data_IF_687820942712
#
_entry.id   IF_687820942712
#
_cell.length_a   1.000
_cell.length_b   1.000
_cell.length_c   1.000
_cell.angle_alpha   90.00
_cell.angle_beta   90.00
_cell.angle_gamma   90.00
#
_symmetry.space_group_name_H-M   'P 1'
#
loop_
_entity.id
_entity.type
_entity.pdbx_description
1 polymer ?
#
# COMPACT_ATOMS: atom_id res chain seq x y z
N UNK A 1 45.94 -33.32 -27.23
CA UNK A 1 45.80 -32.24 -26.66
C UNK A 1 44.08 -31.91 -27.07
N UNK A 2 43.94 -31.43 -26.15
CA UNK A 2 41.92 -30.97 -26.64
C UNK A 2 41.89 -29.61 -25.55
N UNK A 3 41.88 -28.47 -26.15
CA UNK A 3 41.36 -27.51 -25.66
C UNK A 3 39.80 -27.41 -26.11
N UNK A 4 38.91 -27.59 -24.96
CA UNK A 4 37.70 -26.84 -24.75
C UNK A 4 37.19 -26.00 -24.34
N UNK A 5 36.51 -24.91 -24.59
CA UNK A 5 36.07 -23.64 -25.03
C UNK A 5 34.98 -23.73 -23.82
N UNK A 6 35.30 -23.28 -22.82
CA UNK A 6 33.97 -23.12 -21.58
C UNK A 6 33.32 -21.87 -21.83
N UNK A 7 32.10 -21.64 -22.49
CA UNK A 7 31.04 -20.99 -22.57
C UNK A 7 30.52 -20.48 -21.21
N UNK A 8 31.10 -19.23 -20.77
CA UNK A 8 29.70 -18.88 -19.78
C UNK A 8 28.76 -18.38 -20.46
N UNK A 9 27.81 -19.19 -19.72
CA UNK A 9 26.44 -18.72 -19.95
C UNK A 9 26.22 -17.48 -18.88
N UNK A 10 25.68 -16.42 -19.13
CA UNK A 10 25.51 -15.45 -18.16
C UNK A 10 23.79 -16.12 -17.45
N UNK A 11 23.61 -16.71 -16.39
CA UNK A 11 22.50 -16.94 -15.97
C UNK A 11 22.00 -15.16 -15.53
N UNK A 12 21.50 -15.03 -16.72
CA UNK A 12 20.25 -13.76 -16.67
C UNK A 12 19.28 -14.41 -15.30
N UNK A 13 19.49 -14.00 -14.40
CA UNK A 13 18.57 -13.99 -13.04
C UNK A 13 16.97 -13.97 -13.60
N UNK A 14 15.92 -14.40 -13.59
CA UNK A 14 14.70 -14.47 -13.86
C UNK A 14 14.53 -13.91 -12.55
N UNK A 15 13.75 -12.98 -11.88
CA UNK A 15 13.16 -12.65 -10.38
C UNK A 15 12.20 -13.04 -10.91
N UNK A 16 11.68 -14.25 -10.76
CA UNK A 16 9.77 -14.76 -10.46
C UNK A 16 9.34 -13.56 -9.58
N UNK A 17 8.24 -13.32 -10.31
CA UNK A 17 7.20 -11.84 -9.63
C UNK A 17 7.11 -12.63 -8.03
N UNK A 18 7.77 -12.04 -7.18
CA UNK A 18 7.24 -12.36 -5.71
C UNK A 18 5.14 -12.14 -5.75
N UNK A 19 4.64 -13.01 -6.10
CA UNK A 19 3.37 -13.24 -6.01
C UNK A 19 2.86 -13.35 -4.69
N UNK A 20 2.28 -11.98 -4.50
CA UNK A 20 2.41 -11.25 -2.87
C UNK A 20 1.43 -12.00 -1.71
N UNK A 21 1.92 -12.75 -0.43
CA UNK A 21 1.49 -12.11 0.78
C UNK A 21 2.55 -11.73 1.73
N UNK A 22 3.13 -10.99 2.04
CA UNK A 22 3.28 -10.08 3.00
C UNK A 22 2.06 -9.19 3.86
N UNK A 23 2.07 -9.87 4.98
CA UNK A 23 1.65 -9.14 5.86
C UNK A 23 2.80 -8.82 6.83
N UNK A 24 2.63 -7.04 6.89
CA UNK A 24 4.06 -7.02 7.48
C UNK A 24 3.50 -5.53 7.93
N UNK A 25 4.12 -5.44 9.81
CA UNK A 25 3.97 -5.11 10.95
C UNK A 25 4.60 -4.26 11.20
N UNK A 26 5.50 -2.80 11.80
CA UNK A 26 6.09 -2.65 13.36
C UNK A 26 5.35 -3.00 14.51
N UNK A 27 4.29 -3.29 14.44
CA UNK A 27 3.83 -4.44 16.00
C UNK A 27 3.68 -5.98 16.05
N UNK A 28 3.94 -6.61 17.07
CA UNK A 28 4.06 -8.20 17.13
C UNK A 28 2.67 -8.71 17.02
N UNK A 29 2.87 -9.72 15.62
CA UNK A 29 1.64 -10.55 15.80
C UNK A 29 2.09 -11.85 16.28
N UNK A 30 1.53 -12.88 17.22
CA UNK A 30 1.74 -13.88 17.67
C UNK A 30 2.41 -15.12 16.77
N UNK A 31 2.23 -14.66 15.45
CA UNK A 31 2.73 -16.07 14.16
C UNK A 31 3.59 -15.39 13.38
N UNK A 32 4.07 -13.80 13.97
CA UNK A 32 5.08 -13.02 12.94
C UNK A 32 6.45 -13.28 13.39
N UNK A 33 7.83 -13.12 12.73
CA UNK A 33 9.11 -13.14 13.01
C UNK A 33 9.38 -11.60 12.79
N UNK A 34 10.25 -11.33 14.00
CA UNK A 34 11.06 -10.12 13.46
C UNK A 34 12.07 -9.86 12.73
N UNK A 35 11.86 -9.04 11.39
CA UNK A 35 13.17 -9.05 9.94
C UNK A 35 14.24 -7.92 11.23
N UNK A 36 15.28 -8.03 11.70
CA UNK A 36 16.43 -7.15 11.79
C UNK A 36 16.81 -6.53 10.75
N UNK A 37 17.05 -6.72 9.61
CA UNK A 37 17.65 -6.26 8.09
C UNK A 37 16.48 -5.02 7.85
N UNK A 38 14.86 -5.54 8.18
CA UNK A 38 14.28 -4.99 7.74
C UNK A 38 13.63 -3.96 8.89
N UNK A 39 13.42 -3.90 10.21
CA UNK A 39 12.58 -3.77 11.39
C UNK A 39 11.42 -3.77 11.47
N UNK A 40 10.89 -4.82 10.97
CA UNK A 40 9.38 -5.31 11.31
C UNK A 40 9.30 -6.79 11.37
N UNK A 41 7.95 -7.21 11.83
CA UNK A 41 7.42 -8.25 12.18
C UNK A 41 6.94 -9.05 10.82
N UNK A 42 7.10 -10.21 10.41
CA UNK A 42 6.60 -10.55 8.91
C UNK A 42 5.89 -12.27 9.24
N UNK A 43 4.89 -12.45 8.24
CA UNK A 43 5.11 -13.78 8.26
C UNK A 43 5.86 -14.55 7.79
N UNK A 44 6.67 -14.36 6.80
CA UNK A 44 8.03 -14.89 6.14
C UNK A 44 9.20 -14.52 6.30
N UNK A 45 10.15 -14.77 6.74
CA UNK A 45 11.70 -13.91 6.96
C UNK A 45 12.16 -14.40 5.34
N UNK A 46 12.38 -15.67 4.85
CA UNK A 46 12.82 -16.06 3.48
C UNK A 46 12.58 -14.73 2.74
N UNK A 47 11.22 -14.52 2.31
CA UNK A 47 10.34 -13.76 1.43
C UNK A 47 10.87 -12.10 1.42
N UNK A 48 11.21 -11.51 2.65
CA UNK A 48 11.15 -10.27 3.25
C UNK A 48 13.06 -10.49 2.85
N UNK A 49 13.64 -11.22 3.19
CA UNK A 49 15.20 -11.17 3.24
C UNK A 49 15.77 -10.64 1.64
N UNK A 50 14.89 -11.02 0.44
CA UNK A 50 14.95 -11.02 -0.74
C UNK A 50 14.58 -9.20 -0.95
N UNK A 51 13.91 -8.67 -0.48
CA UNK A 51 13.28 -6.61 -0.44
C UNK A 51 14.94 -6.27 -0.06
N UNK A 52 14.99 -5.37 -0.71
CA UNK A 52 15.86 -3.78 -0.52
C UNK A 52 15.44 -3.27 1.40
N UNK A 53 16.79 -3.27 2.01
CA UNK A 53 16.55 -2.57 3.07
C UNK A 53 15.95 -1.36 3.41
N UNK A 54 15.61 -0.64 4.44
CA UNK A 54 14.66 0.69 4.61
C UNK A 54 15.94 1.38 4.21
N UNK A 55 16.14 2.29 3.59
CA UNK A 55 16.91 3.46 3.53
C UNK A 55 16.33 4.36 3.29
N UNK A 56 17.14 5.65 3.57
CA UNK A 56 16.29 7.00 2.62
C UNK A 56 16.58 6.83 1.24
N UNK A 57 15.42 7.51 0.25
CA UNK A 57 15.41 7.11 -1.08
C UNK A 57 16.43 8.25 -1.22
N UNK A 58 17.49 8.12 -2.41
CA UNK A 58 18.35 9.09 -3.33
C UNK A 58 17.49 10.12 -3.99
N UNK A 59 16.26 9.30 -4.21
CA UNK A 59 15.58 10.57 -5.43
C UNK A 59 14.45 10.97 -4.40
N UNK A 60 14.19 12.86 -4.63
CA UNK A 60 12.69 13.43 -4.09
C UNK A 60 11.83 13.07 -4.97
N UNK A 61 10.43 13.49 -4.48
CA UNK A 61 9.53 13.47 -5.43
C UNK A 61 9.37 13.80 -6.63
N UNK A 62 9.54 14.84 -7.18
CA UNK A 62 9.49 15.40 -8.42
C UNK A 62 10.45 14.51 -9.49
N UNK A 63 11.33 14.12 -8.97
CA UNK A 63 11.75 13.18 -9.71
C UNK A 63 11.21 11.92 -10.30
N UNK A 64 10.37 11.01 -9.42
CA UNK A 64 9.75 9.85 -9.82
C UNK A 64 8.59 10.26 -10.09
N UNK A 65 7.52 11.49 -9.72
CA UNK A 65 6.29 11.26 -9.55
C UNK A 65 6.01 12.60 -10.40
N UNK A 66 5.19 12.60 -11.71
CA UNK A 66 5.05 13.75 -12.01
C UNK A 66 3.17 13.55 -12.79
N UNK A 67 2.53 14.65 -11.85
CA UNK A 67 1.08 14.29 -12.08
C UNK A 67 0.35 14.16 -13.15
N UNK A 68 0.62 14.66 -14.42
CA UNK A 68 0.82 14.99 -15.98
C UNK A 68 0.83 13.03 -16.18
N UNK A 69 1.43 12.75 -15.80
CA UNK A 69 2.23 11.26 -16.26
C UNK A 69 0.61 10.22 -16.06
N UNK A 70 0.23 10.60 -14.86
CA UNK A 70 -0.77 9.23 -14.22
C UNK A 70 -2.23 9.90 -14.38
N UNK A 71 -2.49 11.56 -15.22
CA UNK A 71 -3.91 12.03 -14.97
C UNK A 71 -4.84 10.51 -15.78
N UNK A 72 -4.58 9.78 -16.60
CA UNK A 72 -5.29 8.94 -16.77
C UNK A 72 -5.89 7.84 -16.31
N UNK A 73 -4.74 7.45 -15.21
CA UNK A 73 -5.22 6.17 -14.14
C UNK A 73 -5.70 7.18 -13.18
N UNK A 74 -5.71 8.19 -12.15
CA UNK A 74 -6.61 9.00 -11.72
C UNK A 74 -7.77 8.75 -12.18
N UNK A 75 -8.35 9.65 -13.44
CA UNK A 75 -9.38 9.19 -14.08
C UNK A 75 -10.11 8.32 -13.89
N UNK A 76 -9.36 6.79 -14.24
CA UNK A 76 -9.79 5.73 -14.24
C UNK A 76 -10.10 5.12 -12.78
N UNK A 77 -8.89 5.54 -11.44
CA UNK A 77 -9.35 5.25 -10.40
C UNK A 77 -10.51 6.17 -10.09
N UNK A 78 -11.21 7.46 -10.17
CA UNK A 78 -12.14 8.07 -10.15
C UNK A 78 -13.07 7.67 -10.68
N UNK A 79 -13.33 7.28 -11.45
CA UNK A 79 -14.23 6.43 -12.74
C UNK A 79 -15.15 4.75 -11.76
N UNK A 80 -14.02 4.42 -11.11
CA UNK A 80 -14.33 2.93 -10.71
C UNK A 80 -15.75 2.97 -10.43
N UNK A 81 -16.78 1.72 -10.79
CA UNK A 81 -17.65 1.87 -10.85
C UNK A 81 -18.41 0.91 -9.23
N UNK A 82 -19.42 2.21 -8.55
CA UNK A 82 -19.82 1.14 -7.23
C UNK A 82 -20.07 -0.23 -6.96
N UNK A 83 -20.41 -0.69 -8.22
CA UNK A 83 -20.66 -2.24 -8.31
C UNK A 83 -19.54 -3.14 -7.84
N UNK A 84 -18.25 -2.47 -8.20
CA UNK A 84 -17.14 -3.28 -7.39
C UNK A 84 -16.81 -2.99 -6.49
N UNK A 85 -17.50 -2.34 -5.41
CA UNK A 85 -17.22 -2.78 -4.16
C UNK A 85 -17.85 -3.72 -3.68
N UNK A 86 -18.75 -3.96 -4.33
CA UNK A 86 -19.71 -5.07 -4.00
C UNK A 86 -19.21 -6.85 -4.14
N UNK A 87 -18.42 -6.38 -5.30
CA UNK A 87 -17.48 -7.56 -6.12
C UNK A 87 -16.37 -7.95 -5.27
N UNK A 88 -15.66 -9.19 -5.39
CA UNK A 88 -14.59 -9.85 -5.37
C UNK A 88 -13.25 -8.96 -5.67
N UNK A 89 -12.41 -8.84 -4.47
CA UNK A 89 -11.31 -7.88 -4.91
C UNK A 89 -10.73 -7.43 -6.48
N UNK A 90 -10.89 -9.03 -6.72
CA UNK A 90 -10.47 -9.52 -8.27
C UNK A 90 -10.65 -8.58 -9.02
N UNK A 91 -11.63 -8.34 -9.20
CA UNK A 91 -12.76 -7.50 -9.85
C UNK A 91 -12.30 -5.82 -10.15
N UNK A 92 -12.01 -5.38 -8.79
CA UNK A 92 -11.64 -3.98 -8.86
C UNK A 92 -10.64 -3.45 -9.16
N UNK A 93 -9.59 -5.21 -8.38
CA UNK A 93 -8.17 -4.95 -9.04
C UNK A 93 -8.29 -4.85 -10.74
N UNK A 94 -8.58 -5.96 -10.98
CA UNK A 94 -8.84 -5.89 -12.67
C UNK A 94 -8.97 -4.83 -13.83
N UNK A 95 -9.95 -3.86 -12.94
CA UNK A 95 -10.51 -2.92 -13.16
C UNK A 95 -9.24 -1.42 -13.25
N UNK A 96 -9.03 -1.26 -12.11
CA UNK A 96 -7.64 -0.54 -11.70
C UNK A 96 -6.50 -0.78 -12.16
N UNK A 97 -5.89 -1.88 -12.77
CA UNK A 97 -4.85 -2.52 -12.97
C UNK A 97 -4.46 -2.85 -14.35
N UNK A 98 -5.42 -2.65 -15.33
CA UNK A 98 -5.57 -2.39 -16.88
C UNK A 98 -4.68 -1.84 -17.47
N UNK A 99 -3.66 -2.48 -18.20
CA UNK A 99 -2.45 -1.71 -19.07
C UNK A 99 -1.57 -1.10 -17.73
N UNK A 100 -1.56 -1.42 -16.73
CA UNK A 100 -0.46 -1.18 -15.59
C UNK A 100 0.73 -1.93 -15.93
N UNK A 101 1.96 -1.98 -15.84
CA UNK A 101 3.06 -2.46 -15.76
C UNK A 101 4.22 -2.24 -14.69
N UNK A 102 4.78 -0.66 -14.50
CA UNK A 102 5.18 -0.11 -13.45
C UNK A 102 4.38 -0.32 -12.31
N UNK A 103 5.37 -0.33 -11.06
CA UNK A 103 5.20 -0.35 -9.24
C UNK A 103 4.53 1.01 -8.62
N UNK A 104 5.12 2.40 -9.82
CA UNK A 104 4.45 3.80 -9.54
C UNK A 104 3.38 3.69 -10.05
N UNK A 105 3.20 3.30 -11.02
CA UNK A 105 1.13 2.97 -11.68
C UNK A 105 0.55 2.57 -10.75
N UNK A 106 0.86 1.29 -10.54
CA UNK A 106 0.08 0.39 -9.72
C UNK A 106 -0.33 0.95 -8.23
N UNK A 107 1.01 1.67 -7.56
CA UNK A 107 0.68 2.45 -6.29
C UNK A 107 -0.14 3.46 -6.78
N UNK A 108 -0.09 4.51 -7.24
CA UNK A 108 -0.93 5.72 -7.81
C UNK A 108 -2.16 5.60 -8.32
N UNK A 109 -2.82 4.14 -8.35
CA UNK A 109 -3.72 3.85 -8.85
C UNK A 109 -4.78 3.77 -7.55
N UNK A 110 -3.89 2.73 -7.21
CA UNK A 110 -4.49 2.27 -6.01
C UNK A 110 -4.89 3.60 -4.61
N UNK A 111 -3.42 4.69 -4.21
CA UNK A 111 -3.48 5.82 -3.85
C UNK A 111 -4.71 6.62 -4.30
N UNK A 112 -4.93 6.88 -5.24
CA UNK A 112 -6.51 7.53 -5.87
C UNK A 112 -7.46 7.19 -5.82
N UNK A 113 -7.72 5.85 -5.83
CA UNK A 113 -8.78 5.14 -5.74
C UNK A 113 -9.55 5.37 -4.04
N UNK A 114 -8.29 5.01 -3.34
CA UNK A 114 -8.69 5.15 -2.15
C UNK A 114 -9.31 5.89 -1.53
N UNK A 115 -8.15 7.41 -1.86
CA UNK A 115 -8.61 8.68 -1.48
C UNK A 115 -9.84 9.41 -2.26
N UNK A 116 -10.15 8.93 -3.07
CA UNK A 116 -11.06 9.43 -3.90
C UNK A 116 -12.49 8.75 -3.29
N UNK A 117 -12.73 7.89 -2.37
CA UNK A 117 -14.05 7.04 -1.80
C UNK A 117 -14.48 8.31 -0.81
N UNK A 118 -15.53 8.98 -1.24
CA UNK A 118 -16.61 9.36 -1.01
C UNK A 118 -17.20 8.49 0.57
N UNK A 119 -16.53 8.35 1.76
CA UNK A 119 -16.63 7.41 2.43
C UNK A 119 -18.41 7.87 3.30
N UNK A 120 -18.57 8.94 2.94
CA UNK A 120 -20.17 9.79 3.57
C UNK A 120 -21.38 9.15 2.72
N UNK A 121 -21.03 9.11 1.45
CA UNK A 121 -22.08 8.66 0.43
C UNK A 121 -22.48 6.69 0.43
N UNK A 122 -21.38 6.76 0.84
CA UNK A 122 -21.28 5.11 0.65
C UNK A 122 -22.32 4.50 1.72
N UNK A 123 -23.47 3.80 1.13
CA UNK A 123 -24.50 3.06 2.41
C UNK A 123 -23.96 1.69 2.46
N UNK A 124 -23.78 1.55 3.96
CA UNK A 124 -23.26 0.52 4.20
C UNK A 124 -23.97 -0.47 4.72
N UNK A 125 -24.38 -1.42 4.44
CA UNK A 125 -25.23 -2.85 4.74
C UNK A 125 -25.21 -3.15 6.55
N UNK A 126 -26.58 -3.18 6.93
CA UNK A 126 -26.67 -3.67 8.35
C UNK A 126 -25.63 -4.67 8.74
N UNK A 127 -25.57 -6.05 7.81
CA UNK A 127 -24.52 -7.31 8.13
C UNK A 127 -23.42 -6.73 7.63
N UNK A 128 -21.97 -7.37 8.34
CA UNK A 128 -21.06 -7.63 7.66
C UNK A 128 -20.84 -7.92 5.94
N UNK A 129 -19.84 -7.50 5.64
CA UNK A 129 -19.67 -7.90 3.89
C UNK A 129 -19.00 -8.58 4.23
N UNK A 130 -18.68 -10.06 2.81
CA UNK A 130 -17.89 -10.96 2.99
C UNK A 130 -16.68 -10.34 2.56
N UNK A 131 -15.42 -10.55 3.62
CA UNK A 131 -14.52 -10.16 3.44
C UNK A 131 -13.48 -10.05 2.23
N UNK A 132 -13.91 -10.64 1.12
CA UNK A 132 -13.37 -11.00 -0.23
C UNK A 132 -13.32 -9.56 -0.82
N UNK A 133 -14.70 -8.75 -0.08
CA UNK A 133 -14.91 -7.55 -0.94
C UNK A 133 -14.40 -6.19 -0.49
N UNK A 134 -14.30 -5.23 -1.30
CA UNK A 134 -13.70 -3.88 -0.63
C UNK A 134 -14.80 -3.63 0.45
N UNK A 135 -16.17 -3.80 0.02
CA UNK A 135 -17.08 -3.01 0.84
C UNK A 135 -17.00 -3.65 2.56
N UNK A 136 -16.40 -4.76 2.41
CA UNK A 136 -15.80 -4.90 3.86
C UNK A 136 -15.09 -4.51 4.60
N UNK A 137 -13.94 -3.95 4.19
CA UNK A 137 -12.54 -2.55 4.71
C UNK A 137 -13.14 -1.21 4.71
N UNK A 138 -14.80 -0.87 3.75
CA UNK A 138 -15.19 0.46 3.72
C UNK A 138 -15.81 0.06 5.20
N UNK A 139 -16.59 -0.70 5.57
CA UNK A 139 -17.71 -1.23 6.46
C UNK A 139 -16.85 -1.04 7.82
N UNK A 140 -15.63 -1.55 7.77
CA UNK A 140 -14.82 -1.54 9.15
C UNK A 140 -14.30 -0.58 9.33
N UNK A 141 -13.82 0.56 8.46
CA UNK A 141 -13.32 1.96 8.48
C UNK A 141 -14.58 2.65 9.26
N UNK A 142 -15.76 2.61 8.25
CA UNK A 142 -16.89 3.30 8.98
C UNK A 142 -17.09 3.02 10.42
N UNK A 143 -17.09 1.52 10.88
CA UNK A 143 -17.47 1.46 12.21
C UNK A 143 -16.15 0.98 13.06
N UNK A 144 -14.38 1.92 12.52
CA UNK A 144 -14.00 1.85 13.15
C UNK A 144 -13.35 0.72 14.07
N UNK A 145 -13.13 -0.67 13.04
CA UNK A 145 -12.53 -1.22 12.59
C UNK A 145 -11.53 -1.49 12.63
N UNK A 146 -11.23 -0.69 10.78
CA UNK A 146 -10.47 -0.33 10.28
C UNK A 146 -9.92 0.41 10.15
N UNK A 147 -9.11 0.86 9.46
CA UNK A 147 -8.19 2.42 8.56
C UNK A 147 -7.87 2.00 7.31
N UNK A 148 -8.15 3.13 6.59
CA UNK A 148 -7.09 3.61 5.38
C UNK A 148 -5.38 2.43 5.55
N UNK A 149 -5.04 2.49 6.15
CA UNK A 149 -3.81 1.94 5.81
C UNK A 149 -3.60 0.38 5.84
N UNK A 150 -4.94 -0.26 6.35
CA UNK A 150 -5.20 -1.51 5.96
C UNK A 150 -5.51 -2.11 4.76
N UNK A 151 -6.60 -1.12 4.18
CA UNK A 151 -7.20 -1.02 2.51
C UNK A 151 -6.34 -0.86 1.87
N UNK A 152 -5.35 0.28 1.79
CA UNK A 152 -4.32 0.62 0.91
C UNK A 152 -3.11 -0.69 0.73
N UNK A 153 -2.80 -1.58 2.47
CA UNK A 153 -2.00 -3.05 2.40
C UNK A 153 -2.55 -3.73 1.85
N UNK A 154 -4.17 -4.16 2.03
CA UNK A 154 -4.62 -5.10 1.08
C UNK A 154 -4.44 -5.27 -0.70
N UNK A 155 -4.74 -3.83 -0.91
CA UNK A 155 -4.57 -3.38 -2.86
C UNK A 155 -3.29 -3.79 -2.79
N UNK A 156 -2.08 -3.00 -1.86
CA UNK A 156 -0.84 -3.53 -2.82
C UNK A 156 -0.63 -5.05 -2.62
N UNK A 157 -0.94 -5.83 -1.64
CA UNK A 157 -0.80 -7.37 -1.85
C UNK A 157 -1.41 -7.71 -2.93
N UNK A 158 -2.31 -7.33 -3.31
CA UNK A 158 -2.67 -8.05 -4.31
C UNK A 158 -2.23 -7.88 -5.97
N UNK A 159 -1.86 -6.23 -5.63
CA UNK A 159 -1.15 -6.13 -6.44
C UNK A 159 0.57 -6.21 -6.75
N UNK A 160 1.10 -6.99 -6.15
CA UNK A 160 2.12 -7.32 -5.69
C UNK A 160 3.22 -6.71 -5.27
N UNK A 161 2.93 -5.63 -5.17
CA UNK A 161 3.65 -4.56 -4.19
C UNK A 161 4.15 -4.66 -2.89
N UNK A 162 5.02 -4.81 -2.54
CA UNK A 162 5.47 -5.03 -1.04
C UNK A 162 4.86 -3.39 -0.55
N UNK A 163 4.23 -4.13 0.74
CA UNK A 163 3.98 -2.94 1.59
C UNK A 163 3.76 -3.18 2.99
N UNK A 164 4.29 -2.34 3.92
CA UNK A 164 4.26 -2.43 5.60
C UNK A 164 3.64 -0.87 6.12
N UNK A 165 2.33 -1.78 7.01
CA UNK A 165 1.74 -0.82 8.09
C UNK A 165 2.66 -0.15 8.90
N UNK A 166 2.98 1.07 9.07
CA UNK A 166 3.80 1.89 10.10
C UNK A 166 2.88 1.93 11.29
N UNK A 167 3.01 1.63 12.24
CA UNK A 167 2.52 2.32 13.23
C UNK A 167 3.34 3.83 14.18
N UNK A 168 2.53 4.57 14.30
CA UNK A 168 3.87 5.79 15.22
C UNK A 168 2.75 7.17 15.77
N UNK A 169 2.80 7.99 15.23
CA UNK A 169 2.56 9.11 15.84
C UNK A 169 2.45 10.34 15.10
N UNK A 170 1.39 10.42 15.02
CA UNK A 170 1.06 11.80 13.84
C UNK A 170 0.69 13.08 14.74
N UNK A 171 0.85 14.04 13.85
CA UNK A 171 0.35 15.58 14.70
C UNK A 171 -1.14 15.96 13.68
N UNK A 172 -1.86 15.39 14.48
CA UNK A 172 -3.29 15.61 14.17
C UNK A 172 -3.13 17.37 13.95
N UNK A 173 -4.40 17.70 13.51
CA UNK A 173 -5.25 19.00 13.54
C UNK A 173 -5.52 19.68 14.73
N UNK A 174 -5.36 18.92 15.82
CA UNK A 174 -6.32 19.19 17.33
C UNK A 174 -4.55 18.80 18.14
N UNK A 175 -3.20 19.48 17.36
CA UNK A 175 -2.49 19.50 18.31
C UNK A 175 -1.65 20.98 18.56
N UNK A 176 -1.71 21.19 19.63
CA UNK A 176 -0.83 22.95 20.14
C UNK A 176 0.18 22.66 20.26
N UNK A 177 1.04 23.51 19.90
CA UNK A 177 2.20 24.39 20.11
C UNK A 177 2.33 23.84 21.84
N UNK A 178 3.64 22.89 21.68
CA UNK A 178 3.98 22.72 23.35
C UNK A 178 3.58 21.54 23.97
N UNK A 179 2.33 21.02 22.93
CA UNK A 179 1.41 19.59 23.59
C UNK A 179 2.34 18.63 24.00
N UNK A 180 2.55 17.79 25.11
CA UNK A 180 3.36 16.69 25.03
C UNK A 180 2.48 15.89 24.33
N UNK A 181 3.65 14.68 23.40
CA UNK A 181 2.84 13.75 22.70
C UNK A 181 2.27 12.56 23.29
N UNK A 182 1.01 12.26 23.40
CA UNK A 182 0.35 11.27 23.59
C UNK A 182 0.08 10.40 23.12
N UNK A 183 0.79 8.66 23.63
CA UNK A 183 0.77 7.82 22.22
C UNK A 183 -0.68 7.45 22.10
N UNK A 184 -1.63 7.71 22.59
CA UNK A 184 -3.35 7.11 22.58
C UNK A 184 -3.56 8.14 21.66
N UNK A 185 -3.62 9.52 21.97
CA UNK A 185 -4.53 10.35 21.08
C UNK A 185 -3.32 10.68 19.71
N UNK A 186 -2.14 10.61 19.73
CA UNK A 186 -1.33 11.08 18.83
C UNK A 186 -1.27 9.88 17.57
N UNK A 187 -1.51 8.45 18.04
CA UNK A 187 -1.72 7.18 17.64
C UNK A 187 -2.04 7.56 15.95
N UNK A 188 -1.35 6.82 15.00
CA UNK A 188 -1.58 6.73 13.41
C UNK A 188 -1.03 6.20 12.87
N UNK A 189 -1.26 5.63 11.73
CA UNK A 189 -0.83 4.14 11.27
C UNK A 189 -1.24 4.76 9.53
N UNK A 190 0.09 4.52 8.84
CA UNK A 190 0.19 5.10 7.47
C UNK A 190 1.23 4.13 6.52
N UNK A 191 1.28 4.02 4.98
CA UNK A 191 1.97 2.78 4.54
C UNK A 191 3.86 3.43 4.56
N UNK A 192 4.39 2.12 4.15
CA UNK A 192 5.54 2.12 3.42
C UNK A 192 5.69 1.62 2.09
N UNK A 193 5.83 1.79 0.58
CA UNK A 193 5.85 0.90 -0.05
C UNK A 193 7.11 0.39 -0.88
N UNK A 194 7.73 -0.94 -1.38
CA UNK A 194 8.86 -0.86 -1.88
C UNK A 194 8.78 -0.66 -3.47
N UNK A 195 9.32 1.19 -4.20
CA UNK A 195 9.33 0.95 -5.17
C UNK A 195 10.50 1.45 -6.00
N UNK A 196 11.22 0.39 -6.61
CA UNK A 196 11.64 0.53 -7.52
C UNK A 196 13.13 0.47 -6.75
N UNK A 197 13.22 -0.78 -5.95
CA UNK A 197 14.35 -0.69 -5.03
C UNK A 197 14.60 0.46 -3.60
N UNK A 198 13.37 1.05 -3.58
CA UNK A 198 13.73 2.09 -2.19
C UNK A 198 12.02 2.07 -1.60
N UNK A 199 12.49 2.13 -0.44
CA UNK A 199 10.49 2.09 0.71
C UNK A 199 10.40 3.89 0.75
N UNK A 200 9.43 4.09 0.13
CA UNK A 200 8.64 5.29 0.04
C UNK A 200 7.35 5.51 0.97
N UNK A 201 6.72 6.54 1.89
CA UNK A 201 6.13 6.41 2.76
C UNK A 201 4.62 7.06 1.83
N UNK A 202 3.78 6.55 2.62
CA UNK A 202 2.29 6.58 1.77
C UNK A 202 1.36 6.72 2.62
N UNK A 203 0.74 7.97 2.70
CA UNK A 203 -0.91 8.46 3.64
C UNK A 203 -1.59 8.40 2.85
N UNK A 204 -2.18 7.09 2.98
CA UNK A 204 -3.98 7.98 1.90
C UNK A 204 -5.15 8.27 3.20
N UNK A 205 -4.92 8.01 4.48
CA UNK A 205 -5.89 9.01 5.12
C UNK A 205 -5.58 10.45 5.16
N UNK A 206 -4.42 10.85 5.29
CA UNK A 206 -4.16 12.56 4.84
C UNK A 206 -4.93 13.22 3.36
N UNK A 207 -4.39 12.31 2.63
CA UNK A 207 -4.45 12.33 0.87
C UNK A 207 -6.33 12.19 1.19
N UNK A 208 -7.22 11.35 1.85
CA UNK A 208 -8.48 11.38 2.03
C UNK A 208 -9.18 12.64 2.52
N UNK A 209 -8.56 12.56 4.01
CA UNK A 209 -9.06 13.88 4.85
C UNK A 209 -9.00 15.07 5.11
N UNK A 210 -7.96 15.37 4.57
CA UNK A 210 -6.78 16.87 4.59
C UNK A 210 -7.21 17.61 3.42
N UNK A 211 -7.21 16.88 2.15
CA UNK A 211 -6.92 17.72 1.10
C UNK A 211 -8.52 17.70 0.20
N UNK A 212 -9.83 16.50 0.64
CA UNK A 212 -10.88 17.16 0.29
C UNK A 212 -11.90 18.16 0.46
N UNK A 213 -11.45 19.10 1.50
CA UNK A 213 -12.21 20.42 2.08
C UNK A 213 -11.75 21.65 1.11
N UNK A 214 -10.86 21.28 0.44
CA UNK A 214 -10.45 22.64 -0.58
C UNK A 214 -10.89 22.62 -2.14
N UNK A 215 -11.64 21.80 -2.84
CA UNK A 215 -12.78 22.23 -3.56
C UNK A 215 -14.00 22.41 -3.48
#
# INVERSE_FOLDING_TARGET
>A
MGCGASNQTEEKTEQTPLTGCFMSTYQLQPNYSYSHKHFLYVEDLARVALLAPPRPPPTNKAEVFRIEKYRVLDKRADKAPNKLLKEPYSGLMAYLMSGLFDDLSKVRVIYRWVTSLKMERIFLPKVEPPATTPLYQIWRIKNRKGNYAQLVSILCRLAGIPCTIIHGRLKGSTYDVGQKVNDRLHYGEWNAVLIQGYWRLLNAYWGACAIADLI
#
